data_IF_300912921461
#
_entry.id   IF_300912921461
#
_cell.length_a   1.000
_cell.length_b   1.000
_cell.length_c   1.000
_cell.angle_alpha   90.00
_cell.angle_beta   90.00
_cell.angle_gamma   90.00
#
_symmetry.space_group_name_H-M   'P 1'
#
loop_
_entity.id
_entity.type
_entity.pdbx_description
1 polymer ?
#
# COMPACT_ATOMS: atom_id res chain seq x y z
N UNK A 1 2.37 27.79 -6.08
CA UNK A 1 3.76 29.02 -5.73
C UNK A 1 4.78 28.08 -5.03
N UNK A 2 5.80 27.65 -5.43
CA UNK A 2 6.43 27.21 -4.41
C UNK A 2 7.37 28.17 -4.29
N UNK A 3 7.48 28.27 -2.61
CA UNK A 3 9.34 28.94 -2.27
C UNK A 3 9.10 27.55 -0.56
N UNK A 4 11.03 27.44 -0.94
CA UNK A 4 11.71 26.13 -0.46
C UNK A 4 12.06 26.81 1.15
N UNK A 5 12.09 25.87 2.29
CA UNK A 5 13.41 26.19 3.41
C UNK A 5 13.41 24.71 3.41
N UNK A 6 14.81 24.53 3.41
CA UNK A 6 15.64 23.27 3.53
C UNK A 6 15.86 22.83 5.24
N UNK A 7 15.64 21.97 5.63
CA UNK A 7 16.76 21.31 6.09
C UNK A 7 16.31 20.03 6.84
N UNK A 8 15.77 18.61 6.82
CA UNK A 8 17.30 17.72 7.20
C UNK A 8 17.68 17.66 8.33
N UNK A 9 17.61 16.32 9.39
CA UNK A 9 17.35 15.10 9.05
C UNK A 9 17.89 15.17 10.96
N UNK A 10 17.89 12.99 11.50
CA UNK A 10 17.28 12.47 11.74
C UNK A 10 16.27 11.82 12.77
N UNK A 11 16.48 10.26 13.25
CA UNK A 11 16.12 10.04 14.07
C UNK A 11 16.86 10.63 15.56
N UNK A 12 16.15 10.75 16.60
CA UNK A 12 16.74 11.05 18.19
C UNK A 12 17.76 10.37 18.41
N UNK A 13 18.65 10.44 18.44
CA UNK A 13 19.75 10.95 19.58
C UNK A 13 20.05 12.37 19.83
N UNK A 14 20.10 12.15 21.76
CA UNK A 14 19.76 13.46 22.92
C UNK A 14 20.92 14.94 22.69
N UNK A 15 20.01 16.20 22.87
CA UNK A 15 20.80 16.51 23.33
C UNK A 15 20.12 18.32 23.24
N UNK A 16 19.65 19.20 24.35
CA UNK A 16 19.79 20.58 24.69
C UNK A 16 19.50 21.47 24.52
N UNK A 17 18.48 22.53 23.69
CA UNK A 17 18.04 23.85 23.95
C UNK A 17 19.16 25.31 23.41
N UNK A 18 18.71 25.91 22.81
CA UNK A 18 17.73 27.23 23.28
C UNK A 18 17.40 28.35 22.20
N UNK A 19 16.42 28.95 22.04
CA UNK A 19 15.93 30.12 21.58
C UNK A 19 16.95 31.17 20.41
N UNK A 20 15.68 31.68 19.19
CA UNK A 20 15.56 32.83 19.24
C UNK A 20 14.63 33.22 17.86
N UNK A 21 13.80 33.67 17.86
CA UNK A 21 13.26 34.92 17.06
C UNK A 21 13.92 34.96 15.49
N UNK A 22 12.86 35.45 14.81
CA UNK A 22 11.45 35.93 14.45
C UNK A 22 11.24 36.42 13.35
N UNK A 23 9.60 36.30 13.33
CA UNK A 23 8.93 37.60 12.49
C UNK A 23 9.36 37.39 10.68
N UNK A 24 7.98 37.70 9.55
CA UNK A 24 7.00 37.63 9.22
C UNK A 24 5.96 37.71 8.16
N UNK A 25 4.73 36.73 8.30
CA UNK A 25 4.07 37.60 7.25
C UNK A 25 3.94 37.83 5.76
N UNK A 26 3.23 37.37 4.93
CA UNK A 26 2.00 37.51 4.58
C UNK A 26 1.63 36.72 3.46
N UNK A 27 0.36 36.14 3.53
CA UNK A 27 -0.59 35.19 2.28
C UNK A 27 -1.25 36.50 1.48
N UNK A 28 -1.09 35.69 0.23
CA UNK A 28 -2.48 36.34 -0.53
C UNK A 28 -2.72 35.11 -1.95
N UNK A 29 -4.55 34.83 -1.92
CA UNK A 29 -5.35 34.01 -1.86
C UNK A 29 -5.13 34.07 -3.64
N UNK A 30 -5.65 32.74 -4.29
CA UNK A 30 -6.57 32.36 -5.58
C UNK A 30 -6.04 31.36 -6.39
N UNK A 31 -6.06 30.20 -6.76
CA UNK A 31 -7.48 29.79 -7.08
C UNK A 31 -7.66 28.43 -7.17
N UNK A 32 -8.78 27.37 -6.30
CA UNK A 32 -8.93 26.14 -7.15
C UNK A 32 -10.36 25.99 -6.44
N UNK A 33 -11.40 25.90 -7.52
CA UNK A 33 -12.89 25.94 -6.71
C UNK A 33 -13.53 25.76 -7.99
N UNK A 34 -13.64 24.56 -8.82
CA UNK A 34 -14.60 24.28 -10.10
C UNK A 34 -14.55 22.44 -10.42
N UNK A 35 -15.23 21.75 -9.99
CA UNK A 35 -16.44 21.87 -9.42
C UNK A 35 -18.01 20.67 -8.39
N UNK A 36 -18.76 21.06 -8.28
CA UNK A 36 -19.78 20.03 -7.52
C UNK A 36 -20.64 21.10 -7.48
N UNK A 37 -21.80 20.85 -7.89
CA UNK A 37 -23.32 21.25 -7.76
C UNK A 37 -23.75 20.72 -9.03
N UNK A 38 -25.41 20.26 -9.44
CA UNK A 38 -26.42 19.81 -8.50
C UNK A 38 -27.00 18.75 -9.34
N UNK A 39 -27.65 17.95 -8.53
CA UNK A 39 -28.92 17.33 -9.18
C UNK A 39 -29.26 15.42 -8.56
N UNK A 40 -29.63 16.05 -7.17
CA UNK A 40 -30.54 14.87 -6.22
C UNK A 40 -30.96 13.56 -7.44
N UNK A 41 -31.57 12.83 -6.66
CA UNK A 41 -31.91 11.50 -6.81
C UNK A 41 -31.49 10.42 -6.49
N UNK A 42 -31.14 9.64 -5.55
CA UNK A 42 -30.94 8.35 -5.13
C UNK A 42 -30.31 8.01 -3.22
N UNK A 43 -31.63 7.76 -2.72
CA UNK A 43 -31.82 6.86 -1.45
C UNK A 43 -30.67 5.41 -2.05
N UNK A 44 -30.34 4.91 -1.38
CA UNK A 44 -29.63 3.90 -1.05
C UNK A 44 -28.39 3.56 -2.29
N UNK A 45 -27.35 4.15 -1.34
CA UNK A 45 -25.74 3.57 -1.99
C UNK A 45 -25.23 2.64 -0.81
N UNK A 46 -25.72 2.46 0.26
CA UNK A 46 -25.02 1.55 1.52
C UNK A 46 -25.11 0.05 1.92
N UNK A 47 -26.25 -0.53 0.54
CA UNK A 47 -26.78 -1.79 0.47
C UNK A 47 -26.06 -2.51 -0.83
N UNK A 48 -25.44 -1.95 -1.26
CA UNK A 48 -25.11 -2.62 -2.57
C UNK A 48 -23.63 -3.04 -2.97
N UNK A 49 -22.82 -2.77 -1.46
CA UNK A 49 -21.59 -3.00 -1.03
C UNK A 49 -22.07 -4.78 -0.38
N UNK A 50 -22.88 -4.42 0.48
CA UNK A 50 -22.79 -5.56 1.22
C UNK A 50 -23.91 -7.06 0.33
N UNK A 51 -24.55 -7.13 -0.74
CA UNK A 51 -25.29 -7.86 -1.78
C UNK A 51 -23.98 -8.21 -2.67
N UNK A 52 -23.17 -7.14 -3.12
CA UNK A 52 -22.18 -8.04 -4.24
C UNK A 52 -21.47 -8.97 -3.23
N UNK A 53 -20.67 -8.17 -1.73
CA UNK A 53 -20.13 -9.30 -1.16
C UNK A 53 -20.85 -10.45 -0.79
N UNK A 54 -22.28 -10.37 -0.40
CA UNK A 54 -23.17 -11.99 -0.34
C UNK A 54 -23.38 -12.95 -1.93
N UNK A 55 -22.99 -12.26 -3.25
CA UNK A 55 -23.45 -12.66 -4.32
C UNK A 55 -22.44 -13.13 -4.66
N UNK A 56 -21.09 -13.03 -4.65
CA UNK A 56 -19.65 -13.67 -4.27
C UNK A 56 -19.63 -15.33 -3.86
N UNK A 57 -20.32 -15.42 -3.54
CA UNK A 57 -20.12 -17.07 -2.77
C UNK A 57 -20.85 -18.07 -3.59
N UNK A 58 -19.98 -18.01 -5.31
CA UNK A 58 -20.95 -18.65 -5.91
C UNK A 58 -19.84 -18.95 -6.95
N UNK A 59 -18.66 -18.84 -6.59
CA UNK A 59 -17.69 -19.86 -7.30
C UNK A 59 -16.45 -20.53 -6.48
N UNK A 60 -16.91 -21.31 -5.83
CA UNK A 60 -15.33 -21.56 -5.00
C UNK A 60 -14.50 -20.80 -4.61
N UNK A 61 -14.78 -19.76 -4.07
CA UNK A 61 -14.09 -19.26 -2.74
C UNK A 61 -14.53 -19.34 -1.31
N UNK A 62 -13.99 -19.79 -0.35
CA UNK A 62 -14.76 -20.62 0.96
C UNK A 62 -15.07 -19.70 1.66
N UNK A 63 -15.82 -19.13 2.16
CA UNK A 63 -16.28 -17.90 2.53
C UNK A 63 -16.03 -17.38 3.83
N UNK A 64 -15.27 -16.07 4.37
CA UNK A 64 -14.50 -15.65 5.09
C UNK A 64 -15.99 -14.85 5.87
N UNK A 65 -16.25 -15.53 6.68
CA UNK A 65 -17.33 -14.90 7.86
C UNK A 65 -16.76 -12.86 7.95
N UNK A 66 -17.01 -11.99 7.81
CA UNK A 66 -16.95 -10.98 8.38
C UNK A 66 -18.08 -11.33 10.01
N UNK A 67 -17.36 -11.96 10.96
CA UNK A 67 -18.53 -12.22 12.39
C UNK A 67 -19.42 -10.71 12.31
N UNK A 68 -20.75 -10.28 12.17
CA UNK A 68 -21.60 -9.60 12.79
C UNK A 68 -21.42 -9.84 14.08
N UNK A 69 -21.18 -8.68 15.15
CA UNK A 69 -20.87 -8.94 16.32
C UNK A 69 -22.14 -9.21 16.92
N UNK A 70 -23.28 -9.42 16.29
CA UNK A 70 -25.19 -9.37 17.21
C UNK A 70 -24.56 -10.74 17.80
N UNK A 71 -24.66 -11.89 17.36
CA UNK A 71 -24.78 -13.00 18.01
C UNK A 71 -23.26 -13.50 18.32
N UNK A 72 -22.83 -13.30 19.82
CA UNK A 72 -21.58 -13.69 20.74
C UNK A 72 -21.13 -14.91 20.55
N UNK A 73 -20.37 -15.26 19.44
CA UNK A 73 -19.53 -16.00 18.96
C UNK A 73 -18.14 -15.55 19.43
N UNK A 74 -17.31 -16.75 20.34
CA UNK A 74 -16.01 -16.10 20.76
C UNK A 74 -15.07 -15.85 19.33
N UNK A 75 -14.34 -15.01 19.55
CA UNK A 75 -13.30 -14.68 18.11
C UNK A 75 -12.48 -15.92 18.04
N UNK A 76 -12.35 -16.83 16.46
CA UNK A 76 -11.33 -17.52 16.24
C UNK A 76 -9.90 -17.15 17.09
N UNK A 77 -9.32 -18.56 17.48
CA UNK A 77 -8.20 -18.27 18.13
C UNK A 77 -7.03 -17.96 16.89
N UNK A 78 -6.38 -17.13 17.60
CA UNK A 78 -5.41 -15.86 16.57
C UNK A 78 -5.62 -14.84 16.03
N UNK A 79 -7.27 -14.03 16.22
CA UNK A 79 -7.81 -13.01 15.48
C UNK A 79 -7.26 -12.09 16.37
N UNK A 80 -6.83 -10.98 15.73
CA UNK A 80 -6.63 -9.79 16.51
C UNK A 80 -8.14 -8.60 16.93
N UNK A 81 -8.18 -7.72 17.65
CA UNK A 81 -8.92 -6.99 17.92
C UNK A 81 -8.61 -5.26 17.96
N UNK A 82 -9.61 -4.74 17.42
CA UNK A 82 -9.47 -3.11 17.66
C UNK A 82 -10.18 -2.38 17.94
N UNK A 83 -10.15 -1.93 18.90
CA UNK A 83 -10.94 -0.74 19.30
C UNK A 83 -11.09 0.70 18.76
N UNK A 84 -12.03 1.12 18.14
CA UNK A 84 -11.82 2.47 17.12
C UNK A 84 -12.72 3.13 18.35
N UNK A 85 -11.92 4.58 18.45
CA UNK A 85 -12.39 5.48 19.61
C UNK A 85 -12.67 6.42 18.88
N UNK A 86 -14.07 7.45 18.81
CA UNK A 86 -14.62 8.10 18.32
C UNK A 86 -13.90 9.72 19.28
N UNK A 87 -13.20 10.19 18.87
CA UNK A 87 -12.61 11.43 19.83
C UNK A 87 -13.59 12.44 19.31
N UNK A 88 -14.69 12.59 20.32
CA UNK A 88 -15.44 14.03 20.30
C UNK A 88 -16.35 13.97 21.42
N UNK A 89 -16.04 15.53 22.42
CA UNK A 89 -16.28 15.81 23.53
C UNK A 89 -17.44 16.30 23.37
N UNK A 90 -18.20 16.31 24.90
CA UNK A 90 -19.34 16.28 25.27
C UNK A 90 -20.34 17.20 24.70
N UNK A 91 -19.78 18.43 24.21
CA UNK A 91 -20.97 19.61 23.53
C UNK A 91 -20.32 20.06 22.08
N UNK A 92 -19.43 19.51 21.80
CA UNK A 92 -18.95 19.35 20.32
C UNK A 92 -19.71 18.74 19.21
N UNK A 93 -19.83 19.12 18.34
CA UNK A 93 -20.80 18.88 16.62
C UNK A 93 -19.63 17.69 16.12
N UNK A 94 -20.02 17.08 16.00
CA UNK A 94 -19.12 15.87 14.58
C UNK A 94 -19.06 16.33 13.27
N UNK A 95 -17.95 16.32 13.00
CA UNK A 95 -17.54 16.38 11.45
C UNK A 95 -18.59 15.45 10.91
N UNK A 96 -18.94 13.99 11.35
CA UNK A 96 -19.01 13.30 10.80
C UNK A 96 -20.22 12.21 11.67
N UNK A 97 -19.92 11.96 12.56
CA UNK A 97 -20.55 11.39 13.67
C UNK A 97 -20.34 9.45 13.37
N UNK A 98 -20.68 8.79 14.65
CA UNK A 98 -19.86 7.54 14.77
C UNK A 98 -20.63 6.44 13.69
N UNK A 99 -21.90 6.74 13.53
CA UNK A 99 -22.38 6.09 12.25
C UNK A 99 -21.56 5.74 11.07
N UNK A 100 -21.31 6.78 10.87
CA UNK A 100 -20.49 7.11 9.56
C UNK A 100 -19.07 6.41 9.57
N UNK A 101 -18.17 7.15 10.86
CA UNK A 101 -17.05 6.27 11.16
C UNK A 101 -17.33 5.03 10.73
N UNK A 102 -18.09 3.67 11.64
CA UNK A 102 -18.72 2.93 11.78
C UNK A 102 -18.55 2.41 10.71
N UNK A 103 -18.83 2.86 9.52
CA UNK A 103 -19.41 2.23 8.24
C UNK A 103 -17.96 2.57 7.71
N UNK A 104 -17.48 3.29 7.33
CA UNK A 104 -15.78 3.35 6.87
C UNK A 104 -14.87 2.46 7.32
N UNK A 105 -14.90 2.52 8.64
CA UNK A 105 -13.96 1.35 9.45
C UNK A 105 -14.45 -0.33 8.93
N UNK A 106 -15.44 -0.47 9.03
CA UNK A 106 -16.13 -1.70 8.72
C UNK A 106 -15.86 -2.28 7.12
N UNK A 107 -15.98 -1.31 6.26
CA UNK A 107 -15.46 -1.35 4.88
C UNK A 107 -14.05 -1.57 4.54
N UNK A 108 -13.07 -0.38 5.00
CA UNK A 108 -11.57 -0.99 5.08
C UNK A 108 -11.69 -2.29 5.69
N UNK A 109 -11.74 -2.89 7.08
CA UNK A 109 -11.61 -4.37 7.41
C UNK A 109 -12.32 -5.08 6.48
N UNK A 110 -13.69 -4.92 5.67
CA UNK A 110 -13.88 -5.90 5.25
C UNK A 110 -13.01 -6.08 3.79
N UNK A 111 -12.67 -4.82 2.67
CA UNK A 111 -11.26 -5.63 2.46
C UNK A 111 -10.69 -6.05 2.51
N UNK A 112 -9.99 -5.59 3.60
CA UNK A 112 -8.52 -6.47 4.08
C UNK A 112 -8.83 -7.50 4.02
N UNK A 113 -10.09 -8.39 4.83
CA UNK A 113 -10.39 -9.57 4.97
C UNK A 113 -10.33 -10.13 3.63
N UNK A 114 -10.92 -10.29 2.57
CA UNK A 114 -11.33 -10.01 1.48
C UNK A 114 -9.68 -10.66 0.92
N UNK A 115 -8.81 -10.48 1.33
CA UNK A 115 -7.43 -10.63 0.26
C UNK A 115 -6.50 -11.15 1.97
N UNK A 116 -6.41 -11.46 3.20
CA UNK A 116 -6.01 -11.88 4.11
C UNK A 116 -6.88 -13.27 4.57
N UNK A 117 -6.34 -14.24 4.32
CA UNK A 117 -6.96 -15.54 4.12
C UNK A 117 -7.27 -15.91 5.91
N UNK A 118 -6.48 -15.31 6.33
CA UNK A 118 -6.40 -16.17 8.07
C UNK A 118 -6.06 -15.13 9.52
N UNK A 119 -6.50 -13.87 8.49
CA UNK A 119 -6.34 -12.16 9.39
C UNK A 119 -8.13 -11.99 10.11
N UNK A 120 -7.94 -12.16 11.11
CA UNK A 120 -9.30 -12.50 11.54
C UNK A 120 -9.38 -10.56 12.27
N UNK A 121 -9.73 -10.01 12.20
CA UNK A 121 -9.96 -8.53 12.43
C UNK A 121 -11.45 -8.51 13.35
N UNK A 122 -10.87 -8.26 14.91
CA UNK A 122 -12.54 -7.90 15.68
C UNK A 122 -12.45 -6.21 15.69
N UNK A 123 -13.29 -5.63 15.48
CA UNK A 123 -13.80 -4.42 16.13
C UNK A 123 -14.60 -3.99 16.63
N UNK A 124 -14.43 -3.33 17.91
CA UNK A 124 -15.44 -2.67 18.63
C UNK A 124 -15.56 -1.02 18.18
N UNK A 125 -16.77 -0.56 18.35
CA UNK A 125 -16.89 1.25 18.93
C UNK A 125 -16.95 1.58 19.98
N UNK A 126 -16.46 2.53 20.24
CA UNK A 126 -16.45 3.33 21.40
C UNK A 126 -16.49 4.74 21.62
N UNK A 127 -16.97 6.04 22.40
CA UNK A 127 -16.59 7.37 22.11
C UNK A 127 -15.64 7.63 23.31
N UNK A 128 -14.90 8.56 23.13
CA UNK A 128 -14.12 9.47 24.31
C UNK A 128 -14.19 11.10 23.97
N UNK A 129 -14.54 11.78 24.98
CA UNK A 129 -15.17 12.87 25.39
C UNK A 129 -14.54 14.09 25.89
N UNK A 130 -13.03 13.61 25.79
CA UNK A 130 -11.49 14.28 26.09
C UNK A 130 -11.61 15.79 24.71
N UNK A 131 -11.36 16.55 26.08
CA UNK A 131 -11.48 17.83 25.36
C UNK A 131 -9.75 17.93 24.82
N UNK A 132 -9.41 18.96 23.67
CA UNK A 132 -8.73 19.51 22.96
C UNK A 132 -7.47 19.75 24.21
N UNK A 133 -6.08 19.73 24.42
CA UNK A 133 -5.53 19.78 25.12
C UNK A 133 -4.22 21.26 24.61
N UNK A 134 -4.71 21.27 23.32
CA UNK A 134 -3.79 22.33 23.17
C UNK A 134 -4.25 23.36 21.67
N UNK A 135 -3.68 24.00 20.52
CA UNK A 135 -3.66 24.97 20.19
C UNK A 135 -3.33 24.99 18.83
N UNK A 136 -3.72 24.61 18.18
CA UNK A 136 -2.55 24.92 16.41
C UNK A 136 -3.28 26.59 15.95
N UNK A 137 -2.39 27.01 15.46
CA UNK A 137 -2.53 28.80 14.32
C UNK A 137 -2.74 27.84 13.32
N UNK A 138 -3.87 28.43 12.67
CA UNK A 138 -4.24 28.24 11.51
C UNK A 138 -4.70 29.58 10.82
N UNK A 139 -4.85 29.78 8.86
CA UNK A 139 -5.07 31.12 8.23
C UNK A 139 -6.41 31.79 9.43
N UNK A 140 -6.89 30.99 9.74
CA UNK A 140 -8.47 31.52 10.39
C UNK A 140 -8.03 32.17 11.81
N UNK A 141 -6.85 31.47 12.55
CA UNK A 141 -6.63 31.96 14.24
C UNK A 141 -5.95 30.46 14.87
N UNK A 142 -6.45 30.90 16.08
CA UNK A 142 -5.80 29.98 17.26
C UNK A 142 -7.47 29.09 17.47
N UNK A 143 -6.77 27.74 17.18
CA UNK A 143 -7.97 27.15 16.94
C UNK A 143 -7.67 25.71 18.15
N UNK A 144 -8.43 24.93 19.06
CA UNK A 144 -8.24 23.79 19.70
C UNK A 144 -7.85 22.97 19.28
N UNK A 145 -7.25 22.05 19.38
CA UNK A 145 -6.60 20.79 18.85
C UNK A 145 -6.12 19.90 19.35
N UNK A 146 -5.56 18.66 19.34
CA UNK A 146 -5.56 17.24 19.87
C UNK A 146 -3.49 17.45 19.49
N UNK A 147 -2.48 17.54 21.07
CA UNK A 147 -1.60 17.03 21.04
C UNK A 147 -1.38 15.20 20.43
N UNK A 148 -0.27 14.64 20.24
CA UNK A 148 -0.12 13.92 19.78
C UNK A 148 -0.03 13.10 21.08
N UNK A 149 0.95 13.33 22.35
CA UNK A 149 0.81 12.88 23.34
C UNK A 149 -0.42 12.46 24.15
N UNK A 150 -1.83 13.02 24.10
CA UNK A 150 -3.10 13.43 24.24
C UNK A 150 -3.53 12.17 23.86
N UNK A 151 -3.94 11.88 22.54
CA UNK A 151 -4.57 11.44 21.34
C UNK A 151 -3.84 9.66 21.58
N UNK A 152 -2.21 9.77 21.76
CA UNK A 152 -1.35 7.99 22.29
C UNK A 152 -1.88 7.49 23.49
N UNK A 153 -2.25 8.61 24.66
CA UNK A 153 -2.60 8.16 25.91
C UNK A 153 -3.82 7.47 25.99
N UNK A 154 -5.46 8.05 24.98
CA UNK A 154 -6.29 7.95 24.56
C UNK A 154 -6.37 6.42 24.50
N UNK A 155 -5.71 6.33 23.14
CA UNK A 155 -5.95 4.95 22.39
C UNK A 155 -5.55 3.75 23.27
N UNK A 156 -3.97 4.23 23.83
CA UNK A 156 -3.29 3.46 24.74
C UNK A 156 -4.52 2.71 26.09
N UNK A 157 -4.95 3.31 26.78
CA UNK A 157 -5.87 3.07 27.43
C UNK A 157 -6.71 2.82 26.85
N UNK A 158 -7.55 2.60 26.28
CA UNK A 158 -8.94 1.65 25.54
C UNK A 158 -8.06 0.60 24.55
N UNK A 159 -7.15 0.55 23.91
CA UNK A 159 -6.24 -1.19 23.82
C UNK A 159 -5.78 -1.45 25.29
N UNK A 160 -5.56 -0.94 25.94
CA UNK A 160 -4.78 -1.86 27.56
C UNK A 160 -6.19 -2.66 28.05
N UNK A 161 -7.08 -2.32 27.92
CA UNK A 161 -8.61 -2.80 28.98
C UNK A 161 -9.35 -3.56 27.82
N UNK A 162 -9.50 -3.40 26.56
CA UNK A 162 -10.06 -4.05 25.66
C UNK A 162 -9.77 -4.40 24.60
N UNK A 163 -8.55 -4.40 23.85
CA UNK A 163 -8.34 -4.51 22.33
C UNK A 163 -6.65 -5.01 22.65
N UNK A 164 -6.14 -6.05 21.32
CA UNK A 164 -4.68 -5.44 20.83
C UNK A 164 -4.12 -4.31 20.37
N UNK A 165 -4.91 -3.40 20.31
CA UNK A 165 -4.55 -2.13 18.62
C UNK A 165 -5.88 -1.12 18.77
N UNK A 166 -5.81 0.51 18.92
CA UNK A 166 -6.54 0.94 19.08
C UNK A 166 -6.42 1.77 17.64
N UNK A 167 -7.63 2.37 17.02
CA UNK A 167 -7.86 3.60 16.15
C UNK A 167 -8.45 4.77 16.87
N UNK A 168 -8.33 5.73 17.17
CA UNK A 168 -8.44 6.90 17.41
C UNK A 168 -8.67 7.92 16.50
N UNK A 169 -10.12 8.40 16.00
CA UNK A 169 -10.65 9.16 15.04
C UNK A 169 -11.23 10.58 15.58
N UNK A 170 -10.46 11.27 15.37
CA UNK A 170 -10.89 13.14 15.32
C UNK A 170 -11.76 13.33 14.99
N UNK A 171 -12.90 13.01 15.73
CA UNK A 171 -14.42 13.50 14.98
C UNK A 171 -14.86 15.44 15.28
N UNK A 172 -13.94 15.66 15.78
CA UNK A 172 -14.01 17.09 16.51
C UNK A 172 -12.56 18.12 16.72
N UNK A 173 -12.88 19.24 15.88
CA UNK A 173 -11.17 20.09 16.09
C UNK A 173 -10.55 19.65 15.38
N UNK A 174 -9.52 19.59 15.26
CA UNK A 174 -7.80 19.16 14.85
C UNK A 174 -6.90 18.72 15.58
N UNK A 175 -5.73 18.32 14.89
CA UNK A 175 -4.40 17.64 15.42
C UNK A 175 -3.59 19.02 15.42
N UNK A 176 -2.58 18.90 16.70
CA UNK A 176 -1.76 20.08 16.51
C UNK A 176 -0.79 20.04 15.22
N UNK A 177 -0.68 18.74 14.35
CA UNK A 177 0.32 18.77 13.30
C UNK A 177 -0.81 18.32 12.25
N UNK A 178 -0.72 18.81 11.15
CA UNK A 178 -0.83 18.69 10.24
C UNK A 178 -0.81 18.42 8.57
N UNK A 179 0.05 17.95 8.77
CA UNK A 179 1.14 17.25 7.89
C UNK A 179 0.70 15.28 7.35
N UNK A 180 -0.31 14.91 8.59
CA UNK A 180 -0.76 13.45 7.84
C UNK A 180 -1.98 13.48 8.30
N UNK A 181 -2.77 12.74 7.66
CA UNK A 181 -3.95 12.66 7.63
C UNK A 181 -4.22 11.26 8.54
N UNK A 182 -3.27 10.31 8.56
CA UNK A 182 -3.42 9.32 9.94
C UNK A 182 -1.60 9.35 10.00
N UNK A 183 -1.46 8.58 11.38
CA UNK A 183 -0.12 8.44 12.06
C UNK A 183 -0.15 7.20 13.09
N UNK A 184 0.24 6.06 13.17
CA UNK A 184 0.18 5.12 14.23
C UNK A 184 1.93 5.21 14.76
N UNK A 185 1.43 5.11 15.89
CA UNK A 185 2.95 5.27 17.11
C UNK A 185 3.03 3.66 17.58
N UNK A 186 4.34 3.26 17.84
CA UNK A 186 4.39 1.95 18.23
C UNK A 186 5.31 2.35 20.32
N UNK A 187 5.00 1.53 21.03
CA UNK A 187 5.46 1.59 22.37
C UNK A 187 5.92 0.51 22.85
N UNK A 188 7.32 -0.32 22.76
CA UNK A 188 7.43 -1.52 23.50
C UNK A 188 6.89 -2.00 24.61
N UNK A 189 6.07 -1.03 25.34
CA UNK A 189 5.22 -1.59 26.31
C UNK A 189 3.88 -1.04 26.31
N UNK A 190 3.37 -0.93 25.53
CA UNK A 190 1.69 -0.92 25.11
C UNK A 190 1.60 -0.85 23.64
N UNK A 191 0.07 -1.51 23.31
CA UNK A 191 -0.56 -1.74 22.08
C UNK A 191 -0.20 -0.37 21.21
N UNK A 192 -0.13 -0.83 20.15
CA UNK A 192 -0.12 0.47 18.55
C UNK A 192 -1.30 1.01 18.82
N UNK A 193 -1.28 2.28 18.27
CA UNK A 193 -2.18 3.52 18.31
C UNK A 193 -2.13 3.89 17.00
N UNK A 194 -3.10 3.91 16.39
CA UNK A 194 -3.53 4.81 15.47
C UNK A 194 -3.87 5.88 15.60
N UNK A 195 -4.06 7.28 14.66
CA UNK A 195 -4.90 8.15 15.00
C UNK A 195 -5.15 8.78 13.71
N UNK A 196 -6.45 9.04 13.04
CA UNK A 196 -6.91 9.60 12.25
C UNK A 196 -7.78 10.64 12.06
N UNK A 197 -7.27 11.54 10.95
CA UNK A 197 -7.72 12.93 11.27
C UNK A 197 -9.72 13.18 10.53
N UNK A 198 -10.42 13.59 10.87
CA UNK A 198 -11.56 13.82 10.13
C UNK A 198 -11.80 15.64 9.52
N UNK A 199 -10.73 15.36 8.55
CA UNK A 199 -10.58 17.05 8.22
C UNK A 199 -11.58 16.54 6.60
N UNK A 200 -12.83 16.96 7.09
CA UNK A 200 -14.10 16.75 5.92
C UNK A 200 -14.18 15.35 5.80
N UNK A 201 -13.83 14.71 5.97
CA UNK A 201 -13.92 12.88 5.56
C UNK A 201 -12.44 12.02 5.88
N UNK A 202 -12.49 11.31 6.81
CA UNK A 202 -12.50 9.91 7.16
C UNK A 202 -12.24 9.39 6.14
N UNK A 203 -11.09 8.95 5.41
CA UNK A 203 -10.55 7.98 4.03
C UNK A 203 -10.95 6.64 4.32
N UNK A 204 -11.26 5.65 3.14
CA UNK A 204 -10.99 3.73 3.88
C UNK A 204 -10.04 3.97 3.61
N UNK A 205 -9.39 4.08 2.70
CA UNK A 205 -7.56 4.43 2.04
C UNK A 205 -6.91 4.52 3.37
N UNK A 206 -6.72 6.18 4.36
CA UNK A 206 -6.14 6.35 5.10
C UNK A 206 -6.64 5.39 6.70
N UNK A 207 -8.00 4.62 6.57
CA UNK A 207 -7.83 3.85 7.94
C UNK A 207 -7.65 2.49 7.77
N UNK A 208 -7.06 1.90 6.30
CA UNK A 208 -6.67 0.59 6.21
C UNK A 208 -4.80 0.89 5.60
N UNK A 209 -4.39 2.01 5.44
CA UNK A 209 -2.84 1.77 5.39
C UNK A 209 -2.34 2.32 7.17
N UNK A 210 -3.36 3.00 7.80
CA UNK A 210 -2.78 2.92 9.53
C UNK A 210 -3.14 1.37 9.89
N UNK A 211 -3.98 0.77 9.55
CA UNK A 211 -4.74 -0.27 9.97
C UNK A 211 -3.19 -1.41 9.08
N UNK A 212 -2.80 -1.04 8.28
CA UNK A 212 -1.42 -2.21 7.89
C UNK A 212 -0.11 -1.76 8.73
N UNK A 213 -0.18 -0.62 8.66
CA UNK A 213 1.25 -0.09 10.53
C UNK A 213 1.02 -1.39 11.49
N UNK A 214 -0.26 -0.75 11.52
CA UNK A 214 -0.49 -2.42 12.79
C UNK A 214 -0.78 -3.44 13.04
N UNK A 215 -0.89 -4.09 11.77
CA UNK A 215 -1.19 -5.53 11.55
C UNK A 215 0.62 -6.09 11.06
N UNK A 216 0.83 -7.25 11.99
CA UNK A 216 1.97 -7.70 12.62
C UNK A 216 2.04 -9.13 12.58
N UNK A 217 2.55 -10.13 12.39
CA UNK A 217 2.55 -11.68 12.63
C UNK A 217 3.50 -11.34 13.72
N UNK A 218 2.91 -12.70 14.60
CA UNK A 218 3.22 -12.76 15.96
C UNK A 218 5.10 -12.89 15.92
N UNK A 219 5.54 -12.51 16.60
CA UNK A 219 6.33 -11.92 17.45
C UNK A 219 7.43 -11.13 16.27
N UNK A 220 6.65 -10.38 15.69
CA UNK A 220 7.04 -9.23 14.79
C UNK A 220 6.64 -8.13 15.59
N UNK A 221 7.68 -7.17 15.98
CA UNK A 221 7.48 -5.76 16.58
C UNK A 221 6.52 -4.58 16.22
N UNK A 222 6.65 -5.05 14.61
CA UNK A 222 5.40 -3.48 13.84
C UNK A 222 5.54 -4.74 12.31
N UNK A 223 4.64 -3.79 12.28
CA UNK A 223 3.39 -3.85 10.89
C UNK A 223 4.13 -3.44 9.54
N UNK A 224 2.98 -3.61 8.22
CA UNK A 224 4.12 -3.03 7.01
C UNK A 224 4.65 -1.75 7.50
N UNK A 225 5.51 -1.48 6.34
CA UNK A 225 6.32 -0.27 6.47
C UNK A 225 5.49 0.37 5.12
N UNK A 226 6.14 1.11 4.41
CA UNK A 226 5.50 1.72 3.13
C UNK A 226 6.02 1.29 1.64
N UNK A 227 5.13 1.37 0.64
CA UNK A 227 5.27 0.56 -0.37
C UNK A 227 6.01 1.63 -1.25
N UNK A 228 7.02 1.77 -2.10
CA UNK A 228 7.98 2.90 -3.24
C UNK A 228 7.73 2.01 -4.40
N UNK A 229 8.14 3.00 -5.20
CA UNK A 229 8.18 3.00 -6.57
C UNK A 229 9.72 3.00 -7.15
N UNK A 230 10.03 2.17 -8.57
CA UNK A 230 10.55 2.90 -9.39
C UNK A 230 10.28 3.88 -9.92
N UNK A 231 10.67 4.85 -10.41
CA UNK A 231 10.40 5.84 -11.58
C UNK A 231 10.50 5.05 -13.08
N UNK A 232 8.51 5.35 -13.22
CA UNK A 232 8.63 5.00 -14.39
C UNK A 232 8.82 5.70 -15.91
N UNK A 233 9.18 4.66 -16.91
CA UNK A 233 9.28 5.55 -17.70
C UNK A 233 8.40 6.28 -19.08
N UNK A 234 6.89 6.39 -18.17
CA UNK A 234 6.09 7.15 -18.85
C UNK A 234 6.40 8.01 -17.47
N UNK A 235 6.43 9.51 -18.25
CA UNK A 235 5.73 10.36 -17.03
C UNK A 235 4.70 10.80 -17.45
N UNK A 236 3.82 11.28 -16.26
CA UNK A 236 2.28 11.98 -17.09
C UNK A 236 2.83 13.67 -16.64
N UNK A 237 2.74 14.08 -18.27
CA UNK A 237 2.83 16.00 -18.05
C UNK A 237 1.48 16.25 -18.65
N UNK A 238 0.82 16.92 -17.07
CA UNK A 238 -0.73 17.32 -17.15
C UNK A 238 -1.69 16.05 -17.52
N UNK A 239 -2.56 15.72 -18.80
CA UNK A 239 -3.24 14.72 -19.11
C UNK A 239 -2.45 13.59 -20.05
N UNK A 240 -1.17 14.26 -20.32
CA UNK A 240 -0.39 13.47 -21.67
C UNK A 240 0.54 12.46 -20.66
N UNK A 241 0.21 11.14 -20.91
CA UNK A 241 1.42 10.08 -20.98
C UNK A 241 2.43 10.77 -21.76
N UNK A 242 3.41 10.93 -21.92
CA UNK A 242 4.95 11.39 -22.26
C UNK A 242 6.05 10.48 -21.65
N UNK A 243 6.30 9.67 -23.11
CA UNK A 243 7.51 8.47 -22.57
C UNK A 243 8.49 9.20 -22.81
N UNK A 244 9.51 9.30 -21.58
CA UNK A 244 10.84 9.50 -21.49
C UNK A 244 11.34 8.96 -22.70
N UNK A 245 11.72 9.75 -23.31
CA UNK A 245 12.45 8.89 -24.75
C UNK A 245 14.16 9.10 -24.81
N UNK A 246 14.89 9.93 -23.36
CA UNK A 246 15.87 9.88 -23.32
C UNK A 246 16.70 8.36 -23.33
N UNK A 247 15.64 7.14 -23.48
CA UNK A 247 15.94 5.74 -23.51
C UNK A 247 15.52 4.77 -24.31
N UNK A 248 14.40 5.26 -25.25
CA UNK A 248 13.54 4.21 -25.73
C UNK A 248 13.84 3.27 -26.80
N UNK A 249 13.86 1.75 -26.95
CA UNK A 249 12.93 1.18 -26.16
C UNK A 249 13.66 -0.55 -25.99
N UNK A 250 14.51 -1.15 -25.48
CA UNK A 250 14.91 -2.04 -25.50
C UNK A 250 14.45 -2.61 -23.51
N UNK A 251 13.65 -4.18 -23.94
CA UNK A 251 14.17 -4.91 -22.75
C UNK A 251 15.32 -4.51 -21.87
N UNK A 252 15.77 -4.46 -21.01
CA UNK A 252 17.24 -3.88 -20.26
C UNK A 252 17.47 -4.62 -18.87
N UNK A 253 18.50 -4.57 -18.69
CA UNK A 253 18.91 -5.18 -17.20
C UNK A 253 18.74 -4.40 -16.49
N UNK A 254 17.79 -4.17 -14.52
CA UNK A 254 17.77 -3.42 -14.04
C UNK A 254 19.30 -2.13 -14.01
N UNK A 255 20.23 -3.32 -13.97
CA UNK A 255 22.06 -2.22 -13.83
C UNK A 255 21.54 -1.26 -14.91
N UNK A 256 21.39 -1.70 -15.86
CA UNK A 256 21.50 -0.62 -17.47
C UNK A 256 20.16 0.51 -17.02
N UNK A 257 19.31 0.26 -16.27
CA UNK A 257 18.48 1.18 -15.89
C UNK A 257 18.53 2.35 -14.40
N UNK A 258 19.42 1.63 -13.64
CA UNK A 258 20.34 2.49 -12.67
C UNK A 258 21.30 3.57 -13.59
N UNK A 259 21.82 2.85 -13.59
CA UNK A 259 23.31 3.29 -15.17
C UNK A 259 22.61 4.22 -15.44
N UNK A 260 21.03 4.36 -16.29
CA UNK A 260 20.90 5.92 -17.08
C UNK A 260 20.55 6.27 -15.96
N UNK A 261 20.35 6.66 -14.35
CA UNK A 261 19.76 7.58 -13.81
C UNK A 261 18.54 6.72 -13.23
N UNK A 262 17.81 5.87 -13.36
CA UNK A 262 16.79 6.03 -12.59
C UNK A 262 16.80 5.31 -11.62
N UNK A 263 16.01 5.58 -10.15
CA UNK A 263 15.92 5.55 -9.10
C UNK A 263 14.50 5.26 -8.66
N UNK A 264 14.49 5.67 -7.23
CA UNK A 264 12.82 5.62 -6.59
C UNK A 264 12.13 6.68 -6.70
N UNK A 265 10.86 7.25 -7.02
CA UNK A 265 10.06 7.75 -7.12
C UNK A 265 10.31 8.72 -6.26
N UNK A 266 10.29 10.21 -6.67
CA UNK A 266 10.87 11.56 -5.80
C UNK A 266 9.19 12.40 -5.88
N UNK A 267 9.48 12.54 -4.20
CA UNK A 267 8.17 13.91 -3.98
C UNK A 267 8.63 14.98 -4.61
N UNK A 268 7.80 16.02 -4.03
CA UNK A 268 8.17 17.04 -4.77
C UNK A 268 9.37 18.25 -4.06
N UNK A 269 10.17 17.71 -2.61
CA UNK A 269 10.93 17.86 -2.13
C UNK A 269 12.11 17.37 -3.26
N UNK A 270 11.84 15.96 -3.95
CA UNK A 270 13.51 15.48 -5.06
C UNK A 270 13.95 14.47 -4.13
N UNK A 271 13.57 14.10 -3.26
CA UNK A 271 13.53 12.98 -2.39
C UNK A 271 12.89 11.94 -2.42
N UNK A 272 13.63 10.53 -2.75
CA UNK A 272 12.60 9.54 -2.65
C UNK A 272 11.16 9.60 -1.89
N UNK A 273 10.26 9.03 -2.23
CA UNK A 273 8.42 8.65 -2.25
C UNK A 273 8.43 7.54 -1.29
N UNK A 274 8.15 7.22 0.12
CA UNK A 274 7.91 6.27 0.20
C UNK A 274 6.44 6.08 -0.33
N UNK A 275 5.38 6.86 -0.69
CA UNK A 275 4.01 6.83 -1.09
C UNK A 275 3.97 6.55 -2.86
N UNK A 276 4.93 6.23 -3.17
CA UNK A 276 5.19 6.13 -4.72
C UNK A 276 4.27 4.99 -5.72
N UNK A 277 4.23 3.79 -4.48
CA UNK A 277 3.38 2.82 -5.41
C UNK A 277 1.97 2.62 -5.25
N UNK A 278 1.13 2.32 -6.17
CA UNK A 278 -0.04 2.49 -6.80
C UNK A 278 -0.91 0.95 -6.41
N UNK A 279 0.11 0.45 -5.90
CA UNK A 279 -0.56 -1.32 -6.01
C UNK A 279 -0.39 -1.69 -4.76
N UNK A 280 -0.73 -0.73 -4.11
CA UNK A 280 -0.69 -1.15 -2.16
C UNK A 280 -1.42 0.53 -1.46
N UNK A 281 -1.95 0.10 -0.80
CA UNK A 281 -2.82 1.23 0.15
C UNK A 281 -1.33 2.12 1.04
N UNK A 282 -0.34 1.14 1.31
CA UNK A 282 0.66 1.40 2.00
C UNK A 282 1.58 2.41 0.79
N UNK A 283 1.39 2.14 -0.28
CA UNK A 283 2.15 3.31 -1.25
C UNK A 283 0.85 4.57 -1.31
N UNK A 284 -0.31 4.26 -2.26
CA UNK A 284 -0.92 5.45 -2.37
C UNK A 284 -2.20 5.29 -1.70
N UNK A 285 -2.51 5.78 -0.46
CA UNK A 285 -3.65 5.34 -0.28
C UNK A 285 -5.18 5.74 -0.62
N UNK A 286 -5.21 7.30 -0.99
CA UNK A 286 -6.18 7.93 -1.92
C UNK A 286 -6.68 7.11 -2.94
N UNK A 287 -5.97 6.25 -4.01
CA UNK A 287 -6.62 5.74 -5.08
C UNK A 287 -7.59 4.66 -4.24
N UNK A 288 -7.32 3.85 -2.92
CA UNK A 288 -8.60 3.20 -2.31
C UNK A 288 -9.27 3.52 -2.29
N UNK A 289 -9.55 5.23 -1.83
CA UNK A 289 -10.41 5.89 -1.50
C UNK A 289 -12.02 5.78 -2.07
N UNK A 290 -11.54 5.74 -3.62
CA UNK A 290 -12.59 6.19 -4.42
C UNK A 290 -12.73 4.46 -5.31
N UNK A 291 -12.00 3.22 -5.39
CA UNK A 291 -12.05 2.34 -5.71
C UNK A 291 -13.51 1.86 -5.93
N UNK A 292 -13.69 1.87 -7.33
CA UNK A 292 -15.70 1.37 -7.44
C UNK A 292 -15.32 -0.37 -7.27
N UNK A 293 -14.16 -0.91 -7.54
CA UNK A 293 -14.48 -2.16 -7.37
C UNK A 293 -13.81 -2.89 -5.69
N UNK A 294 -14.44 -3.07 -4.91
CA UNK A 294 -14.04 -3.20 -3.43
C UNK A 294 -12.85 -5.25 -3.42
N UNK A 295 -12.50 -5.57 -4.42
CA UNK A 295 -12.13 -6.80 -4.90
C UNK A 295 -10.76 -6.73 -5.00
N UNK A 296 -10.43 -5.37 -5.22
CA UNK A 296 -8.80 -5.33 -5.47
C UNK A 296 -8.27 -5.29 -4.38
N UNK A 297 -6.97 -6.30 -3.96
CA UNK A 297 -6.51 -5.81 -2.87
C UNK A 297 -5.94 -4.69 -2.38
N UNK A 298 -5.68 -4.59 -1.02
CA UNK A 298 -5.51 -3.44 -0.74
C UNK A 298 -4.13 -3.23 0.16
N UNK A 299 -3.40 -4.52 0.09
CA UNK A 299 -2.07 -4.82 0.03
C UNK A 299 -1.71 -5.75 -0.96
N UNK A 300 0.09 -5.34 -1.64
CA UNK A 300 0.47 -6.03 -2.54
C UNK A 300 0.83 -7.07 -2.02
N UNK A 301 0.92 -8.28 -3.01
CA UNK A 301 1.69 -9.18 -3.07
C UNK A 301 2.48 -9.40 -1.81
N UNK A 302 3.96 -9.22 -1.87
CA UNK A 302 4.84 -8.89 -0.51
C UNK A 302 4.51 -8.54 0.91
N UNK A 303 3.60 -7.46 0.79
CA UNK A 303 2.68 -7.43 2.05
C UNK A 303 1.78 -8.47 2.42
N UNK A 304 1.27 -8.84 1.23
CA UNK A 304 0.39 -10.04 2.09
C UNK A 304 1.19 -11.06 2.23
N UNK A 305 1.82 -11.47 1.45
CA UNK A 305 3.03 -12.81 2.00
C UNK A 305 3.72 -12.77 3.40
N UNK A 306 3.36 -11.20 3.76
CA UNK A 306 4.56 -10.69 5.20
C UNK A 306 3.23 -10.87 6.03
N UNK A 307 2.10 -10.72 5.78
CA UNK A 307 0.51 -10.40 7.01
C UNK A 307 0.22 -11.86 7.21
N UNK A 308 0.37 -12.87 5.80
CA UNK A 308 -0.64 -13.78 6.09
C UNK A 308 0.65 -15.21 6.14
N UNK A 309 1.27 -16.02 6.89
CA UNK A 309 2.09 -16.69 6.88
C UNK A 309 1.57 -18.22 6.11
N UNK A 310 0.55 -18.32 5.64
CA UNK A 310 0.10 -19.63 5.29
C UNK A 310 -0.06 -19.83 3.48
N UNK A 311 0.27 -18.15 3.39
CA UNK A 311 0.61 -18.53 1.19
C UNK A 311 2.13 -18.72 1.16
N UNK A 312 1.91 -20.07 0.14
CA UNK A 312 3.17 -20.53 -0.23
C UNK A 312 4.24 -19.94 -1.06
N UNK A 313 5.39 -19.39 -0.33
CA UNK A 313 5.87 -18.71 -0.80
C UNK A 313 7.26 -19.38 -1.24
N UNK A 314 7.67 -19.46 -2.60
CA UNK A 314 8.76 -20.31 -2.95
C UNK A 314 10.38 -19.76 -2.92
N UNK A 315 11.39 -19.63 -1.52
CA UNK A 315 12.37 -18.85 -2.03
C UNK A 315 13.66 -20.33 -2.93
N UNK A 316 14.54 -19.31 -3.78
CA UNK A 316 15.23 -19.68 -4.89
C UNK A 316 16.80 -19.55 -4.44
N UNK A 317 17.65 -20.58 -4.04
CA UNK A 317 18.96 -20.51 -3.62
C UNK A 317 19.38 -20.22 -4.85
N UNK A 318 19.45 -21.02 -5.97
CA UNK A 318 20.67 -20.63 -7.18
C UNK A 318 19.62 -20.43 -8.35
N UNK A 319 19.43 -18.59 -8.43
CA UNK A 319 18.50 -18.36 -9.52
C UNK A 319 18.80 -18.49 -10.79
N UNK A 320 20.74 -18.30 -10.75
CA UNK A 320 21.57 -18.42 -12.39
C UNK A 320 21.47 -20.25 -12.53
N UNK A 321 20.74 -20.92 -11.93
CA UNK A 321 20.54 -22.22 -12.50
C UNK A 321 19.63 -22.64 -13.45
N UNK A 322 18.56 -21.68 -13.62
CA UNK A 322 17.18 -21.39 -14.10
C UNK A 322 16.16 -22.15 -13.28
N UNK A 323 15.11 -22.24 -13.78
CA UNK A 323 13.57 -22.83 -12.62
C UNK A 323 13.11 -23.57 -14.12
N UNK A 324 12.19 -24.69 -13.95
CA UNK A 324 11.38 -24.80 -14.65
C UNK A 324 10.05 -24.09 -14.70
N UNK A 325 8.65 -23.87 -14.98
CA UNK A 325 7.47 -23.06 -14.73
C UNK A 325 6.95 -23.53 -13.06
N UNK A 326 6.69 -22.75 -12.44
CA UNK A 326 6.80 -22.18 -11.00
C UNK A 326 5.33 -21.90 -11.26
N UNK A 327 4.44 -22.60 -10.86
CA UNK A 327 2.85 -21.89 -11.02
C UNK A 327 2.76 -20.88 -9.45
N UNK A 328 1.76 -19.76 -10.40
CA UNK A 328 1.38 -18.96 -9.33
C UNK A 328 0.09 -18.76 -9.44
N UNK A 329 -0.50 -18.64 -8.17
CA UNK A 329 -1.88 -18.80 -7.78
C UNK A 329 -2.49 -17.62 -7.14
N UNK A 330 -3.52 -16.74 -7.23
CA UNK A 330 -3.70 -16.08 -6.11
C UNK A 330 -5.09 -16.12 -5.46
N UNK A 331 -5.35 -16.02 -4.46
CA UNK A 331 -6.26 -16.25 -3.24
C UNK A 331 -6.71 -18.17 -3.07
N UNK A 332 -5.55 -18.48 -1.69
CA UNK A 332 -5.70 -19.65 -1.07
C UNK A 332 -4.28 -20.26 -0.89
N UNK A 333 -3.81 -21.42 -0.05
CA UNK A 333 -2.58 -22.08 0.48
C UNK A 333 -1.84 -22.25 -0.85
N UNK A 334 -1.65 -21.98 -2.13
CA UNK A 334 -1.14 -22.27 -2.76
C UNK A 334 -0.01 -21.24 -2.77
N UNK A 335 0.74 -21.73 -4.00
CA UNK A 335 2.20 -20.84 -4.51
C UNK A 335 1.70 -19.36 -4.71
N UNK A 336 1.74 -18.46 -3.95
CA UNK A 336 1.59 -16.62 -3.71
C UNK A 336 2.49 -16.18 -4.32
N UNK A 337 4.26 -16.62 -4.46
CA UNK A 337 4.98 -16.13 -5.21
C UNK A 337 6.47 -16.54 -4.72
N UNK A 338 7.45 -15.91 -5.48
CA UNK A 338 8.62 -16.56 -5.12
C UNK A 338 9.85 -15.43 -4.32
N UNK A 339 10.66 -15.91 -4.06
CA UNK A 339 11.71 -14.61 -3.32
C UNK A 339 13.15 -15.33 -3.66
N UNK A 340 13.81 -14.53 -4.10
CA UNK A 340 15.20 -14.36 -4.35
C UNK A 340 16.35 -13.89 -3.38
N UNK A 341 17.25 -13.92 -2.74
CA UNK A 341 18.24 -13.23 -1.85
C UNK A 341 19.15 -12.30 -2.40
N UNK A 342 19.21 -11.14 -2.14
CA UNK A 342 20.04 -10.16 -2.88
C UNK A 342 21.39 -9.64 -2.26
N UNK A 343 22.65 -9.97 -3.06
CA UNK A 343 23.55 -10.18 -2.57
C UNK A 343 24.24 -8.44 -2.15
N UNK A 344 25.32 -8.61 -1.00
CA UNK A 344 25.47 -7.51 -0.42
C UNK A 344 25.94 -6.40 -1.48
N UNK A 345 26.67 -6.40 -2.10
CA UNK A 345 27.09 -5.41 -3.35
C UNK A 345 26.16 -5.20 -4.45
N UNK A 346 25.03 -5.95 -4.32
CA UNK A 346 23.87 -5.53 -5.92
C UNK A 346 23.71 -4.52 -5.81
N UNK A 347 23.28 -3.85 -7.15
CA UNK A 347 23.64 -2.63 -7.53
C UNK A 347 21.92 -2.01 -7.16
N UNK A 348 20.86 -2.50 -6.72
CA UNK A 348 19.54 -2.23 -6.58
C UNK A 348 19.74 -1.43 -5.13
N UNK A 349 20.92 -1.97 -4.49
CA UNK A 349 21.34 -0.81 -2.92
C UNK A 349 21.66 -0.07 -3.08
N UNK A 350 21.82 0.90 -4.34
CA UNK A 350 22.70 2.54 -4.66
C UNK A 350 21.15 2.94 -4.57
N UNK A 351 19.77 2.21 -4.71
CA UNK A 351 18.53 3.42 -4.97
C UNK A 351 17.25 2.99 -3.98
N UNK A 352 17.86 1.54 -3.05
CA UNK A 352 17.11 1.00 -1.98
C UNK A 352 18.01 0.41 -1.26
N UNK A 353 18.69 1.13 -0.35
CA UNK A 353 20.12 0.42 0.48
C UNK A 353 19.57 -0.62 1.41
N UNK A 354 18.49 -0.35 1.95
CA UNK A 354 17.94 -1.68 2.94
C UNK A 354 17.68 -2.80 1.98
N UNK A 355 17.15 -3.33 1.04
CA UNK A 355 16.90 -4.22 -0.05
C UNK A 355 17.62 -5.98 0.40
N UNK A 356 17.02 -6.33 0.98
CA UNK A 356 17.67 -7.98 1.35
C UNK A 356 17.27 -8.78 0.14
N UNK A 357 15.94 -8.98 -0.58
CA UNK A 357 15.22 -9.84 -1.06
C UNK A 357 14.38 -9.00 -2.15
N UNK A 358 14.12 -9.83 -3.42
CA UNK A 358 13.62 -9.38 -4.81
C UNK A 358 12.07 -10.67 -4.60
N UNK A 359 11.00 -10.05 -4.33
CA UNK A 359 9.93 -10.82 -3.87
C UNK A 359 9.16 -10.79 -5.46
N UNK A 360 8.75 -11.91 -6.36
CA UNK A 360 8.11 -12.09 -7.50
C UNK A 360 7.18 -12.37 -7.32
N UNK A 361 5.86 -11.64 -7.58
CA UNK A 361 4.30 -12.39 -6.93
C UNK A 361 2.95 -11.72 -8.10
N UNK A 362 1.88 -11.60 -7.89
CA UNK A 362 1.07 -11.56 -8.58
C UNK A 362 0.73 -10.21 -8.22
N UNK A 363 0.03 -9.17 -9.41
CA UNK A 363 -0.73 -8.17 -9.33
C UNK A 363 -1.64 -8.29 -9.69
N UNK A 364 -2.78 -8.15 -8.93
CA UNK A 364 -4.44 -8.00 -8.94
C UNK A 364 -4.95 -7.09 -9.62
N UNK A 365 -6.10 -7.35 -10.49
CA UNK A 365 -6.60 -6.38 -10.83
C UNK A 365 -8.25 -7.00 -11.18
N UNK A 366 -9.03 -5.81 -10.45
CA UNK A 366 -10.85 -6.19 -10.33
C UNK A 366 -11.39 -6.75 -11.77
N UNK A 367 -11.09 -6.21 -12.68
CA UNK A 367 -12.04 -6.69 -14.09
C UNK A 367 -11.74 -8.35 -14.37
N UNK A 368 -11.09 -9.09 -13.42
CA UNK A 368 -11.03 -10.53 -14.42
C UNK A 368 -10.75 -11.43 -13.06
N UNK A 369 -11.41 -11.42 -12.64
CA UNK A 369 -12.18 -12.48 -10.91
C UNK A 369 -11.85 -13.73 -10.99
N UNK A 370 -12.28 -14.39 -13.32
CA UNK A 370 -11.90 -15.58 -13.57
C UNK A 370 -10.48 -15.91 -13.85
N UNK A 371 -9.93 -14.88 -13.70
CA UNK A 371 -8.55 -14.88 -14.23
C UNK A 371 -7.80 -13.40 -13.26
N UNK A 372 -7.48 -13.64 -11.95
CA UNK A 372 -7.31 -12.08 -10.87
C UNK A 372 -6.09 -11.90 -11.55
N UNK A 373 -5.02 -12.32 -11.90
CA UNK A 373 -3.66 -11.75 -12.16
C UNK A 373 -3.60 -11.23 -13.42
N UNK A 374 -3.47 -9.49 -13.28
CA UNK A 374 -3.17 -8.95 -14.22
C UNK A 374 -1.79 -8.87 -14.56
N UNK A 375 -0.99 -8.97 -13.92
CA UNK A 375 -0.04 -8.65 -14.13
C UNK A 375 1.52 -9.57 -13.32
N UNK A 376 2.92 -9.91 -13.24
CA UNK A 376 3.75 -10.05 -12.35
C UNK A 376 4.62 -8.95 -12.13
N UNK A 377 4.48 -8.81 -10.41
CA UNK A 377 5.20 -7.68 -9.85
C UNK A 377 6.57 -8.52 -9.97
N UNK A 378 7.59 -7.26 -9.83
CA UNK A 378 9.20 -7.72 -9.69
C UNK A 378 8.90 -6.76 -8.14
N UNK A 379 9.39 -6.99 -7.03
CA UNK A 379 9.58 -6.37 -5.81
C UNK A 379 10.99 -6.35 -4.86
N UNK A 380 11.43 -5.30 -5.24
CA UNK A 380 12.65 -5.32 -3.69
C UNK A 380 12.52 -4.99 -2.59
N UNK A 381 12.43 -6.27 -1.51
CA UNK A 381 11.88 -5.76 -0.39
C UNK A 381 13.01 -5.92 0.78
N UNK A 382 12.59 -5.14 1.90
CA UNK A 382 13.27 -5.19 2.81
C UNK A 382 12.60 -5.03 4.24
N UNK A 383 13.85 -5.33 5.42
CA UNK A 383 12.76 -5.91 7.22
C UNK A 383 12.05 -6.80 6.87
N UNK A 384 12.83 -7.96 6.11
CA UNK A 384 11.64 -9.20 6.51
C UNK A 384 10.37 -9.07 5.34
N UNK A 385 10.38 -8.23 4.47
CA UNK A 385 9.09 -8.23 3.59
C UNK A 385 8.27 -7.47 4.20
N UNK A 386 8.52 -6.17 5.03
CA UNK A 386 7.43 -5.16 5.83
C UNK A 386 7.43 -3.77 4.29
N UNK A 387 8.90 -3.34 3.99
CA UNK A 387 9.05 -2.72 3.24
C UNK A 387 9.34 -3.08 1.94
N UNK A 388 8.78 -2.04 0.88
CA UNK A 388 8.71 -2.73 -0.60
C UNK A 388 9.17 -1.79 -1.60
N UNK A 389 9.69 -1.61 -2.62
CA UNK A 389 9.55 -1.08 -3.68
C UNK A 389 9.24 -1.91 -5.06
N UNK A 390 8.63 -1.64 -6.02
CA UNK A 390 8.02 -2.08 -7.22
C UNK A 390 9.00 -1.90 -8.05
N UNK A 391 9.92 -2.68 -8.47
CA UNK A 391 10.34 -2.73 -9.68
C UNK A 391 10.16 -2.79 -11.30
N UNK A 392 8.62 -2.50 -11.67
CA UNK A 392 8.08 -2.66 -12.70
C UNK A 392 8.46 -1.48 -13.73
N UNK A 393 9.19 -0.93 -14.05
CA UNK A 393 8.93 0.14 -15.34
C UNK A 393 7.80 -0.29 -16.38
N UNK A 394 7.71 0.95 -17.01
CA UNK A 394 6.68 0.62 -17.72
C UNK A 394 7.36 -0.26 -19.21
N UNK A 395 8.33 -0.78 -19.38
CA UNK A 395 8.63 -1.67 -20.26
C UNK A 395 8.88 -3.01 -20.24
N UNK A 396 8.69 -2.83 -19.14
CA UNK A 396 8.18 -4.67 -18.35
C UNK A 396 6.86 -5.00 -18.51
N UNK A 397 6.13 -4.21 -18.51
CA UNK A 397 4.64 -3.62 -17.45
C UNK A 397 3.83 -4.44 -18.96
N UNK A 398 4.05 -5.21 -19.24
CA UNK A 398 3.18 -6.68 -20.07
C UNK A 398 2.08 -7.19 -19.00
N UNK A 399 0.45 -7.07 -19.40
CA UNK A 399 -0.58 -7.47 -18.55
C UNK A 399 -0.61 -9.61 -19.21
N UNK A 400 -0.95 -10.08 -18.23
CA UNK A 400 -1.15 -11.87 -19.02
C UNK A 400 -2.22 -11.75 -19.65
N UNK A 401 -1.90 -12.63 -21.04
CA UNK A 401 -2.92 -12.81 -22.02
C UNK A 401 -3.90 -14.02 -22.18
N UNK A 402 -4.96 -13.90 -20.99
CA UNK A 402 -5.76 -15.18 -20.97
C UNK A 402 -6.35 -15.69 -22.09
N UNK A 403 -6.71 -14.74 -23.39
CA UNK A 403 -7.54 -14.62 -24.13
C UNK A 403 -6.41 -16.52 -25.30
N UNK A 404 -5.16 -15.90 -25.42
CA UNK A 404 -4.23 -17.03 -25.92
C UNK A 404 -4.12 -18.21 -25.50
N UNK A 405 -3.59 -19.43 -25.94
CA UNK A 405 -3.39 -20.76 -25.67
C UNK A 405 -1.63 -21.01 -24.87
N UNK A 406 -1.38 -20.34 -24.96
CA UNK A 406 0.31 -19.31 -24.22
C UNK A 406 0.76 -18.51 -24.70
N UNK A 407 1.15 -17.60 -23.61
CA UNK A 407 1.62 -16.32 -23.90
C UNK A 407 2.69 -16.19 -22.46
N UNK A 408 3.93 -15.63 -23.06
CA UNK A 408 5.43 -15.35 -21.91
C UNK A 408 5.77 -14.10 -22.52
N UNK A 409 5.93 -13.46 -21.46
CA UNK A 409 6.81 -11.90 -21.56
C UNK A 409 7.79 -11.93 -20.15
N UNK A 410 8.98 -10.80 -20.71
CA UNK A 410 9.73 -10.86 -20.03
C UNK A 410 9.56 -9.85 -18.96
N UNK A 411 9.64 -10.22 -17.23
CA UNK A 411 9.31 -9.55 -16.46
C UNK A 411 10.10 -8.53 -15.96
N UNK A 412 11.48 -8.93 -15.86
CA UNK A 412 12.70 -8.18 -15.23
C UNK A 412 13.83 -9.36 -15.27
N UNK A 413 14.97 -8.30 -15.85
CA UNK A 413 16.41 -8.89 -16.15
C UNK A 413 17.73 -8.21 -15.08
N UNK A 414 18.12 -8.90 -14.40
CA UNK A 414 19.21 -9.45 -13.69
C UNK A 414 20.67 -9.65 -14.04
N UNK A 415 21.57 -8.95 -14.31
CA UNK A 415 23.06 -9.33 -14.87
C UNK A 415 23.51 -9.97 -13.45
N UNK A 416 23.61 -9.14 -12.59
CA UNK A 416 24.53 -10.20 -10.96
C UNK A 416 23.52 -10.98 -10.91
N UNK A 417 22.43 -11.06 -10.42
CA UNK A 417 22.16 -12.43 -10.57
C UNK A 417 21.77 -13.93 -11.76
N UNK A 418 22.45 -12.66 -12.72
CA UNK A 418 22.31 -14.18 -13.89
C UNK A 418 21.08 -14.19 -14.30
N UNK A 419 19.90 -13.50 -14.46
CA UNK A 419 18.62 -14.18 -14.47
C UNK A 419 17.93 -13.13 -15.72
N UNK A 420 16.42 -13.58 -16.08
CA UNK A 420 15.73 -13.15 -16.89
C UNK A 420 14.23 -13.89 -15.81
N UNK A 421 13.81 -13.01 -15.61
CA UNK A 421 12.41 -13.63 -14.78
C UNK A 421 10.68 -13.38 -16.39
N UNK A 422 10.76 -14.69 -16.70
CA UNK A 422 9.42 -14.68 -17.17
C UNK A 422 8.45 -15.09 -16.91
N UNK A 423 7.29 -14.33 -17.22
CA UNK A 423 5.64 -14.56 -16.49
C UNK A 423 5.09 -14.64 -17.53
N UNK A 424 4.08 -15.59 -17.53
CA UNK A 424 3.20 -16.20 -18.65
C UNK A 424 2.17 -17.00 -17.99
N UNK A 425 1.07 -17.27 -19.35
CA UNK A 425 0.48 -18.29 -18.64
C UNK A 425 0.39 -19.30 -19.60
N UNK A 426 0.23 -20.77 -19.48
CA UNK A 426 -0.47 -21.77 -20.48
C UNK A 426 -1.43 -22.62 -20.11
N UNK A 427 -2.41 -22.56 -20.95
CA UNK A 427 -3.78 -23.26 -20.85
C UNK A 427 -4.51 -22.62 -19.64
N UNK A 428 -4.34 -21.66 -19.14
CA UNK A 428 -5.32 -20.44 -17.97
C UNK A 428 -4.37 -20.44 -16.79
N UNK A 429 -3.33 -21.67 -16.58
CA UNK A 429 -2.24 -21.31 -15.20
C UNK A 429 -1.27 -20.22 -15.42
N UNK A 430 -1.15 -19.59 -14.73
CA UNK A 430 -0.09 -18.02 -14.63
C UNK A 430 1.05 -18.88 -14.30
N UNK A 431 2.53 -18.63 -14.66
CA UNK A 431 3.59 -19.28 -13.83
C UNK A 431 4.51 -17.72 -13.76
N UNK A 432 5.63 -18.13 -13.32
CA UNK A 432 6.91 -17.39 -13.79
C UNK A 432 8.44 -18.61 -13.86
N UNK A 433 8.90 -18.05 -14.41
CA UNK A 433 10.54 -19.22 -14.29
C UNK A 433 11.42 -18.13 -14.82
N UNK A 434 12.96 -18.43 -14.01
CA UNK A 434 13.62 -17.99 -14.49
C UNK A 434 14.26 -18.53 -15.14
N UNK A 435 14.97 -17.83 -16.13
CA UNK A 435 16.01 -18.41 -17.24
C UNK A 435 17.12 -17.70 -16.41
N UNK A 436 18.55 -18.83 -17.08
CA UNK A 436 19.55 -18.06 -16.81
C UNK A 436 20.02 -16.93 -18.16
N UNK A 437 20.64 -16.43 -17.94
CA UNK A 437 20.64 -14.74 -18.70
C UNK A 437 21.40 -15.07 -19.98
N UNK A 438 22.45 -16.11 -19.78
CA UNK A 438 23.84 -16.28 -20.69
C UNK A 438 23.20 -17.52 -21.65
N UNK A 439 21.74 -18.21 -21.24
CA UNK A 439 21.52 -18.73 -22.59
C UNK A 439 20.85 -18.26 -23.85
N UNK A 440 20.84 -19.24 -24.85
CA UNK A 440 20.04 -18.76 -26.21
C UNK A 440 18.60 -18.55 -25.92
N UNK A 441 17.90 -19.14 -24.92
CA UNK A 441 16.49 -19.11 -24.95
C UNK A 441 16.18 -17.37 -24.04
N UNK A 442 17.35 -17.12 -23.34
CA UNK A 442 16.87 -15.73 -22.65
C UNK A 442 16.98 -14.65 -23.74
N UNK A 443 18.23 -14.84 -24.70
CA UNK A 443 18.40 -13.59 -25.84
C UNK A 443 17.00 -14.17 -27.05
N UNK A 444 16.74 -14.91 -26.97
CA UNK A 444 15.16 -15.01 -27.88
C UNK A 444 13.71 -14.75 -27.21
N UNK A 445 13.81 -14.60 -25.96
CA UNK A 445 12.65 -14.09 -24.96
C UNK A 445 13.10 -12.40 -25.25
N UNK A 446 13.94 -11.99 -24.89
CA UNK A 446 15.08 -10.45 -24.74
C UNK A 446 13.97 -10.05 -26.51
N UNK A 447 14.76 -10.01 -27.39
CA UNK A 447 14.37 -9.94 -28.86
C UNK A 447 12.81 -9.87 -29.14
N UNK A 448 12.08 -10.84 -29.11
CA UNK A 448 10.93 -10.82 -28.77
C UNK A 448 9.97 -10.05 -28.22
N UNK A 449 10.47 -9.57 -26.54
CA UNK A 449 9.98 -8.50 -25.90
C UNK A 449 10.30 -7.38 -26.47
N UNK A 450 11.07 -6.79 -26.68
CA UNK A 450 11.67 -5.74 -27.92
C UNK A 450 11.19 -5.38 -28.98
N UNK A 451 10.45 -6.57 -29.45
CA UNK A 451 9.84 -6.44 -30.70
C UNK A 451 8.25 -6.50 -30.36
N UNK A 452 8.29 -6.85 -29.27
CA UNK A 452 6.93 -6.37 -28.82
C UNK A 452 6.65 -5.21 -28.43
N UNK A 453 7.31 -4.57 -27.71
CA UNK A 453 7.47 -3.31 -26.87
C UNK A 453 7.80 -1.99 -28.47
N UNK A 454 8.51 -2.33 -29.56
CA UNK A 454 8.25 -1.52 -30.63
C UNK A 454 7.21 -1.24 -31.01
N UNK A 455 6.50 -2.65 -31.28
CA UNK A 455 4.96 -2.43 -32.48
C UNK A 455 4.28 -2.03 -31.58
N UNK A 456 4.57 -1.71 -29.72
CA UNK A 456 3.06 -1.44 -28.90
C UNK A 456 3.33 0.53 -29.19
N UNK A 457 4.60 0.58 -29.21
CA UNK A 457 4.89 2.21 -29.71
C UNK A 457 4.52 2.72 -31.09
N UNK A 458 4.09 2.24 -32.00
CA UNK A 458 3.60 2.67 -33.28
C UNK A 458 4.78 3.15 -33.85
N UNK A 459 6.17 2.82 -33.73
CA UNK A 459 7.16 3.19 -34.57
C UNK A 459 7.30 1.81 -35.66
#
# INVERSE_FOLDING_TARGET
MCESSKSERPELESGHFQETDGSGKKVSRRSFLGGMALGAGCLGAGTLIGEAIKNLGSEQGQNIPIQHNNERKAPPLGSLSVVVVQLLPENAEPHQGIEKISSGVRDALGRIALTTSHLYLNVRFTRDGHSPDTTRITEDGKQPAYSQRLLQLIGQAHAREESDMALVIVDSADTEKDYYAGLTVYDDKYPPVAFVRDVGGVSIGTIAHELGHMLAPEGVKRGLGHAWALQSWVRQDGDKEVKDWRHSPHVAPIQDIIAAGYGLEKDDSGKPNPYASRYSVMGNSALFDSMVDPTIPMFSSPELAFLDPTLSIRHITMPSMGTGQIPINYGGPDRAGITIDIPEDHILRQIAPNTDTLFIGPIVRSKQWSNPIDRMGVFATWSGGRDSAILNPSIWDESIKYSENSFEHVAYIDEQLGILVAAGQQSGQVYVRLVPLHTEEAQELIRAGQERLIKSLNI
#
